data_IF_188240534070
#
_entry.id   IF_188240534070
#
_cell.length_a   1.000
_cell.length_b   1.000
_cell.length_c   1.000
_cell.angle_alpha   90.00
_cell.angle_beta   90.00
_cell.angle_gamma   90.00
#
_symmetry.space_group_name_H-M   'P 1'
#
loop_
_entity.id
_entity.type
_entity.pdbx_description
1 polymer ?
#
# COMPACT_ATOMS: atom_id res chain seq x y z
N UNK A 1 56.45 24.65 14.42
CA UNK A 1 55.68 24.88 13.12
C UNK A 1 55.06 23.66 12.79
N UNK A 2 54.92 22.64 13.15
CA UNK A 2 54.84 21.11 13.01
C UNK A 2 52.75 20.64 13.10
N UNK A 3 52.65 21.72 14.11
CA UNK A 3 51.28 21.71 14.53
C UNK A 3 50.60 22.76 13.31
N UNK A 4 50.85 23.06 12.64
CA UNK A 4 50.15 24.22 11.56
C UNK A 4 49.45 23.49 10.58
N UNK A 5 49.98 22.40 10.13
CA UNK A 5 49.69 21.20 8.76
C UNK A 5 48.66 20.45 9.56
N UNK A 6 48.53 20.74 10.47
CA UNK A 6 47.88 19.18 11.35
C UNK A 6 45.97 20.01 11.32
N UNK A 7 46.48 21.35 11.96
CA UNK A 7 45.40 21.88 12.45
C UNK A 7 44.01 22.59 11.07
N UNK A 8 45.83 22.41 9.99
CA UNK A 8 44.53 23.58 8.94
C UNK A 8 43.87 21.95 8.50
N UNK A 9 44.45 20.83 8.50
CA UNK A 9 43.41 19.55 8.00
C UNK A 9 42.40 18.97 8.39
N UNK A 10 42.44 19.25 9.71
CA UNK A 10 41.26 19.13 11.05
C UNK A 10 40.02 20.19 11.05
N UNK A 11 40.58 21.49 10.36
CA UNK A 11 39.85 22.58 9.77
C UNK A 11 39.10 22.02 8.46
N UNK A 12 39.97 21.63 7.76
CA UNK A 12 39.55 20.87 6.39
C UNK A 12 38.60 19.94 6.70
N UNK A 13 39.02 18.92 7.10
CA UNK A 13 37.66 18.03 7.54
C UNK A 13 36.26 18.15 8.36
N UNK A 14 36.15 19.35 9.26
CA UNK A 14 35.38 20.10 10.08
C UNK A 14 34.17 20.42 9.09
N UNK A 15 34.90 21.10 8.02
CA UNK A 15 34.52 21.75 6.97
C UNK A 15 33.30 20.96 6.26
N UNK A 16 34.08 20.05 5.51
CA UNK A 16 33.48 19.02 4.48
C UNK A 16 32.50 18.21 5.51
N UNK A 17 32.69 17.61 6.60
CA UNK A 17 31.77 16.55 7.27
C UNK A 17 30.44 18.25 7.35
N UNK A 18 30.62 19.63 8.12
CA UNK A 18 29.53 20.23 7.84
C UNK A 18 28.74 20.40 7.07
N UNK A 19 29.21 20.43 5.70
CA UNK A 19 28.83 20.50 4.52
C UNK A 19 27.90 19.31 4.01
N UNK A 20 28.49 17.83 4.52
CA UNK A 20 28.01 16.78 4.05
C UNK A 20 26.87 16.61 4.81
N UNK A 21 27.03 16.96 5.93
CA UNK A 21 25.55 16.79 7.45
C UNK A 21 24.55 17.98 6.73
N UNK A 22 24.93 19.25 6.31
CA UNK A 22 23.73 20.31 5.73
C UNK A 22 23.55 19.63 4.85
N UNK A 23 23.75 18.89 3.30
CA UNK A 23 23.51 18.03 2.73
C UNK A 23 22.39 17.23 2.76
N UNK A 24 22.68 15.88 3.47
CA UNK A 24 22.21 14.90 4.48
C UNK A 24 20.96 15.56 5.19
N UNK A 25 20.78 16.79 5.79
CA UNK A 25 19.40 17.38 6.40
C UNK A 25 18.68 17.81 5.26
N UNK A 26 19.34 18.44 4.34
CA UNK A 26 18.14 19.23 3.41
C UNK A 26 17.48 18.14 2.68
N UNK A 27 18.14 16.66 2.24
CA UNK A 27 17.41 15.42 2.16
C UNK A 27 16.69 14.77 2.84
N UNK A 28 17.20 14.86 3.91
CA UNK A 28 15.99 14.41 4.70
C UNK A 28 14.44 15.20 4.65
N UNK A 29 14.80 16.97 5.02
CA UNK A 29 13.71 17.61 4.96
C UNK A 29 12.64 17.62 3.61
N UNK A 30 13.50 17.44 2.44
CA UNK A 30 12.88 16.91 1.29
C UNK A 30 12.20 16.13 1.13
N UNK A 31 12.64 14.41 1.47
CA UNK A 31 11.92 13.44 1.56
C UNK A 31 10.89 13.33 2.87
N UNK A 32 11.11 14.23 3.98
CA UNK A 32 10.00 14.17 4.92
C UNK A 32 8.61 15.06 4.07
N UNK A 33 9.14 16.04 3.77
CA UNK A 33 7.95 17.23 2.71
C UNK A 33 7.06 16.05 1.72
N UNK A 34 8.06 15.33 1.35
CA UNK A 34 7.38 14.43 0.03
C UNK A 34 6.16 13.81 0.78
N UNK A 35 7.12 12.62 1.69
CA UNK A 35 6.30 11.43 2.37
C UNK A 35 4.67 12.12 3.05
N UNK A 36 4.64 13.45 4.00
CA UNK A 36 4.05 13.61 4.69
C UNK A 36 2.47 14.96 3.80
N UNK A 37 3.16 15.08 2.38
CA UNK A 37 2.06 15.38 1.92
C UNK A 37 1.25 14.30 0.76
N UNK A 38 1.96 12.94 1.15
CA UNK A 38 1.19 11.90 0.38
C UNK A 38 -0.34 11.70 1.28
N UNK A 39 -1.53 11.13 0.37
CA UNK A 39 -2.38 10.57 1.15
C UNK A 39 -2.17 8.91 1.44
N UNK A 40 -1.34 8.26 1.28
CA UNK A 40 -0.59 6.78 1.05
C UNK A 40 -0.40 7.15 2.73
N UNK A 41 -0.50 5.82 3.26
CA UNK A 41 0.43 5.81 4.65
C UNK A 41 1.78 4.93 4.21
N UNK A 42 2.97 5.71 4.68
CA UNK A 42 4.38 5.60 4.60
C UNK A 42 5.04 5.27 5.86
N UNK A 43 5.39 3.61 5.52
CA UNK A 43 6.46 3.10 6.97
C UNK A 43 7.67 2.43 6.45
N UNK A 44 8.93 2.93 7.38
CA UNK A 44 9.97 2.20 6.97
C UNK A 44 10.29 1.38 8.44
N UNK A 45 11.02 0.17 7.99
CA UNK A 45 11.07 -0.62 9.14
C UNK A 45 12.82 -1.10 8.65
N UNK A 46 13.18 -1.60 9.97
CA UNK A 46 14.34 -2.14 9.84
C UNK A 46 14.40 -3.71 9.86
N UNK A 47 15.31 -4.11 9.76
CA UNK A 47 15.48 -5.98 9.63
C UNK A 47 14.86 -6.46 11.06
N UNK A 48 14.93 -5.51 11.82
CA UNK A 48 14.34 -6.08 13.43
C UNK A 48 12.52 -6.16 13.61
N UNK A 49 11.93 -5.22 12.32
CA UNK A 49 10.46 -4.95 11.88
C UNK A 49 10.34 -3.48 13.28
N UNK A 50 11.60 -2.84 13.49
CA UNK A 50 12.00 -1.66 14.34
C UNK A 50 11.40 -0.38 13.25
N UNK A 51 10.66 0.19 13.51
CA UNK A 51 10.40 1.43 13.01
C UNK A 51 11.27 2.79 12.78
N UNK A 52 11.50 2.74 11.04
CA UNK A 52 12.65 3.75 11.27
C UNK A 52 12.22 4.98 10.80
N UNK A 53 10.98 4.94 10.11
CA UNK A 53 10.73 6.24 9.77
C UNK A 53 9.08 5.96 9.48
N UNK A 54 7.88 6.82 9.67
CA UNK A 54 6.70 6.94 8.92
C UNK A 54 6.15 8.46 9.13
N UNK A 55 4.78 8.77 8.07
CA UNK A 55 4.18 9.61 7.99
C UNK A 55 2.83 9.83 8.59
N UNK A 56 2.30 11.06 8.35
CA UNK A 56 1.22 11.35 9.64
C UNK A 56 -0.09 10.47 8.52
N UNK A 57 -0.01 10.27 7.43
CA UNK A 57 -1.29 9.40 7.21
C UNK A 57 -1.40 7.95 7.57
N UNK A 58 0.06 7.57 7.72
CA UNK A 58 0.24 6.15 8.04
C UNK A 58 -0.29 6.04 9.67
N UNK A 59 -0.17 7.03 10.07
CA UNK A 59 -0.28 6.69 11.50
C UNK A 59 -2.11 7.19 11.64
N UNK A 60 -2.37 7.79 10.60
CA UNK A 60 -4.43 8.28 10.58
C UNK A 60 -5.12 7.15 10.17
N UNK A 61 -4.37 6.39 9.38
CA UNK A 61 -4.64 4.66 8.70
C UNK A 61 -4.76 3.93 9.63
N UNK A 62 -3.70 4.11 10.20
CA UNK A 62 -4.05 2.86 11.24
C UNK A 62 -4.72 2.77 12.58
N UNK A 63 -4.48 4.16 13.36
CA UNK A 63 -5.47 4.85 14.00
C UNK A 63 -4.46 4.55 15.72
N UNK A 64 -3.35 4.57 15.32
CA UNK A 64 -2.08 4.13 16.16
C UNK A 64 -1.64 6.00 17.05
N UNK A 65 -1.38 5.95 18.07
CA UNK A 65 -0.47 6.72 18.80
C UNK A 65 0.73 6.62 18.79
N UNK A 66 1.64 7.13 17.76
CA UNK A 66 3.14 7.11 17.56
C UNK A 66 3.69 7.56 19.14
N UNK A 67 3.24 8.42 19.41
CA UNK A 67 3.80 9.60 20.81
C UNK A 67 3.76 8.54 22.15
N UNK A 68 2.98 7.61 22.10
CA UNK A 68 2.50 7.02 23.59
C UNK A 68 3.42 6.03 23.92
N UNK A 69 4.45 5.52 22.63
CA UNK A 69 5.16 3.92 23.18
C UNK A 69 6.30 4.33 23.27
N UNK A 70 6.76 5.67 24.62
CA UNK A 70 7.60 5.61 24.94
C UNK A 70 8.98 6.13 24.26
N UNK A 71 10.22 6.29 24.91
CA UNK A 71 11.66 6.27 24.15
C UNK A 71 12.31 5.08 23.95
N UNK A 72 11.23 3.81 23.63
CA UNK A 72 11.78 2.50 22.76
C UNK A 72 11.48 2.80 21.45
N UNK A 73 12.23 1.68 20.84
CA UNK A 73 11.93 1.65 19.36
C UNK A 73 10.23 1.01 19.28
N UNK A 74 9.60 1.55 18.09
CA UNK A 74 8.27 0.76 17.86
C UNK A 74 8.39 -0.58 16.89
N UNK A 75 8.14 -1.91 17.66
CA UNK A 75 8.22 -2.66 16.58
C UNK A 75 6.39 -2.23 15.93
N UNK A 76 6.88 -2.61 14.18
CA UNK A 76 5.91 -2.42 12.93
C UNK A 76 5.02 -3.06 13.11
N UNK A 77 5.10 -4.23 13.83
CA UNK A 77 4.14 -5.47 14.46
C UNK A 77 2.81 -5.21 15.42
N UNK A 78 3.02 -3.95 16.36
CA UNK A 78 2.61 -3.55 17.00
C UNK A 78 1.15 -2.59 17.00
N UNK A 79 1.91 -1.96 15.49
CA UNK A 79 0.99 -0.55 15.17
C UNK A 79 -0.50 -1.32 14.42
N UNK A 80 -0.50 -2.71 14.03
CA UNK A 80 -2.12 -3.77 13.26
C UNK A 80 -1.74 -4.74 13.71
N UNK A 81 -2.86 -5.72 14.35
CA UNK A 81 -2.42 -7.44 14.60
C UNK A 81 -3.23 -7.91 13.75
N UNK A 82 -3.81 -7.85 12.58
CA UNK A 82 -4.54 -8.28 11.81
C UNK A 82 -2.99 -9.58 11.22
N UNK A 83 -3.45 -10.77 10.38
CA UNK A 83 -2.65 -11.58 9.73
C UNK A 83 -2.34 -10.95 8.72
N UNK A 84 -2.82 -10.55 8.22
CA UNK A 84 -2.54 -9.94 6.57
C UNK A 84 -1.57 -8.71 6.82
N UNK A 85 -1.38 -8.05 7.67
CA UNK A 85 -0.37 -7.09 8.18
C UNK A 85 1.01 -7.90 8.73
N UNK A 86 0.66 -8.93 9.54
CA UNK A 86 2.28 -9.96 9.79
C UNK A 86 2.61 -10.09 8.42
N UNK A 87 1.92 -10.84 7.94
CA UNK A 87 2.44 -11.92 6.91
C UNK A 87 3.47 -10.64 5.56
N UNK A 88 2.69 -9.40 5.13
CA UNK A 88 2.84 -8.66 4.61
C UNK A 88 4.37 -8.01 5.07
N UNK A 89 4.42 -7.98 6.38
CA UNK A 89 6.20 -7.17 6.80
C UNK A 89 6.76 -8.30 6.95
N UNK A 90 6.86 -10.08 6.96
CA UNK A 90 7.65 -10.96 7.48
C UNK A 90 7.86 -11.21 6.43
N UNK A 91 7.10 -11.63 4.95
CA UNK A 91 7.63 -11.90 3.74
C UNK A 91 8.63 -10.33 2.99
N UNK A 92 8.51 -9.31 3.45
CA UNK A 92 9.17 -8.20 3.37
C UNK A 92 10.48 -8.56 3.93
N UNK A 93 10.79 -8.83 5.18
CA UNK A 93 11.77 -9.10 6.00
C UNK A 93 12.92 -10.14 5.45
N UNK A 94 11.73 -11.01 4.90
CA UNK A 94 12.54 -12.38 4.00
C UNK A 94 13.16 -11.71 2.89
N UNK A 95 13.01 -10.85 2.40
CA UNK A 95 13.82 -10.00 0.62
C UNK A 95 12.35 -10.45 -0.24
N UNK A 96 11.12 -10.79 -0.20
CA UNK A 96 10.33 -10.62 -1.20
C UNK A 96 9.28 -9.96 -0.88
N UNK A 97 8.82 -9.30 -1.75
CA UNK A 97 7.54 -8.18 -2.14
C UNK A 97 6.55 -8.96 -1.66
N UNK A 98 5.71 -8.59 -0.69
CA UNK A 98 4.44 -9.03 -0.95
C UNK A 98 3.47 -7.54 -0.56
N UNK A 99 2.08 -8.31 -1.17
CA UNK A 99 0.93 -7.05 -0.85
C UNK A 99 -0.63 -7.82 -0.75
N UNK A 100 -1.24 -7.54 0.52
CA UNK A 100 -2.55 -8.15 0.79
C UNK A 100 -3.10 -6.80 0.90
N UNK A 101 -4.70 -6.95 1.09
CA UNK A 101 -6.02 -6.25 1.59
C UNK A 101 -6.12 -6.41 2.81
N UNK A 102 -6.41 -5.46 3.81
CA UNK A 102 -7.05 -5.01 4.81
C UNK A 102 -8.21 -4.03 5.21
N UNK A 103 -8.70 -4.87 5.61
CA UNK A 103 -10.31 -4.31 6.13
C UNK A 103 -10.12 -3.07 7.53
N UNK A 104 -10.01 -1.86 7.49
CA UNK A 104 -9.78 -1.05 8.91
C UNK A 104 -11.08 -0.44 8.85
N UNK A 105 -12.20 -0.32 10.02
CA UNK A 105 -13.29 0.77 9.83
C UNK A 105 -13.73 1.28 8.77
N UNK A 106 -14.51 -0.21 7.95
CA UNK A 106 -15.33 0.10 6.60
C UNK A 106 -14.89 0.78 5.56
N UNK A 107 -13.30 0.79 5.80
CA UNK A 107 -12.80 0.97 4.32
C UNK A 107 -11.87 -0.36 3.78
N UNK A 108 -11.42 -0.10 2.66
CA UNK A 108 -10.49 -0.86 2.41
C UNK A 108 -8.92 -0.37 1.32
N UNK A 109 -8.16 -1.19 2.60
CA UNK A 109 -6.66 -0.90 1.96
C UNK A 109 -5.80 -1.69 1.47
N UNK A 110 -4.90 -1.39 0.23
CA UNK A 110 -4.02 -2.54 0.09
C UNK A 110 -2.61 -1.59 0.95
N UNK A 111 -2.16 -3.09 1.29
CA UNK A 111 -0.93 -3.08 1.92
C UNK A 111 0.07 -3.48 0.87
N UNK A 112 1.30 -3.03 0.77
CA UNK A 112 2.21 -3.35 -0.31
C UNK A 112 3.53 -3.09 0.54
N UNK A 113 4.33 -4.17 0.73
CA UNK A 113 5.75 -3.98 1.61
C UNK A 113 7.10 -4.58 0.39
N UNK A 114 7.58 -3.45 0.43
CA UNK A 114 8.95 -3.70 -0.68
C UNK A 114 10.25 -3.91 0.27
N UNK A 115 11.28 -5.12 0.56
CA UNK A 115 12.00 -5.25 0.85
C UNK A 115 12.74 -4.17 0.23
N UNK A 116 14.06 -3.89 1.34
CA UNK A 116 14.97 -2.84 1.43
C UNK A 116 16.61 -3.46 2.00
N UNK A 117 17.41 -4.01 1.24
CA UNK A 117 18.80 -4.50 1.78
C UNK A 117 19.24 -3.63 2.95
N UNK A 118 19.73 -3.67 3.42
CA UNK A 118 20.58 -3.22 4.64
C UNK A 118 21.60 -3.65 4.71
N UNK A 119 21.93 -5.01 4.37
CA UNK A 119 23.17 -5.65 4.42
C UNK A 119 23.10 -7.07 3.97
N UNK A 120 24.09 -7.84 3.38
CA UNK A 120 24.30 -9.12 2.61
C UNK A 120 23.29 -10.42 2.97
N UNK A 121 22.35 -10.38 4.14
CA UNK A 121 21.78 -10.90 4.23
C UNK A 121 20.56 -10.36 5.30
N UNK A 122 20.72 -9.20 5.40
CA UNK A 122 19.61 -8.69 6.27
C UNK A 122 18.41 -7.57 5.20
N UNK A 123 17.25 -7.75 5.36
CA UNK A 123 16.61 -7.00 4.51
C UNK A 123 15.51 -6.05 5.68
N UNK A 124 15.10 -4.76 5.39
CA UNK A 124 14.61 -3.53 5.73
C UNK A 124 13.06 -3.94 4.99
N UNK A 125 12.30 -3.09 5.24
CA UNK A 125 11.23 -3.05 4.62
C UNK A 125 10.47 -1.62 4.40
N UNK A 126 10.10 -1.32 2.86
CA UNK A 126 9.45 -0.22 3.04
C UNK A 126 7.79 -0.61 2.77
N UNK A 127 6.64 -0.37 3.87
CA UNK A 127 5.04 -0.66 3.90
C UNK A 127 4.66 0.44 2.88
N UNK A 128 3.60 0.25 2.35
CA UNK A 128 2.82 1.50 1.72
C UNK A 128 1.63 0.98 2.15
N UNK A 129 0.63 2.27 2.10
CA UNK A 129 -0.86 1.55 2.63
C UNK A 129 -1.85 2.51 1.80
N UNK A 130 -2.47 1.87 1.11
CA UNK A 130 -3.14 2.39 -0.05
C UNK A 130 -4.68 2.56 0.60
N UNK A 131 -5.62 3.59 0.51
CA UNK A 131 -6.91 3.84 0.30
C UNK A 131 -7.42 3.32 -1.02
N UNK A 132 -7.52 2.07 -1.16
CA UNK A 132 -9.08 1.59 -2.42
C UNK A 132 -10.09 1.20 -2.36
N UNK A 133 -10.99 1.98 -0.95
CA UNK A 133 -12.25 2.11 -1.28
C UNK A 133 -13.46 2.12 -2.34
N UNK A 134 -12.77 3.81 -2.62
CA UNK A 134 -13.26 3.77 -3.60
C UNK A 134 -13.22 3.15 -4.99
N UNK A 135 -12.02 2.71 -5.43
CA UNK A 135 -11.69 1.43 -6.50
C UNK A 135 -12.50 0.59 -6.05
N UNK A 136 -12.84 -0.26 -5.34
CA UNK A 136 -13.61 -1.28 -5.11
C UNK A 136 -15.18 -1.05 -4.91
N UNK A 137 -15.26 -0.47 -4.58
CA UNK A 137 -16.67 0.19 -4.35
C UNK A 137 -17.69 0.27 -6.38
N UNK A 138 -16.25 0.57 -7.04
CA UNK A 138 -17.03 1.05 -8.54
C UNK A 138 -16.61 -0.19 -9.05
N UNK A 139 -15.80 -1.30 -8.67
CA UNK A 139 -15.99 -2.02 -9.76
C UNK A 139 -16.89 -3.47 -8.77
N UNK A 140 -17.63 -3.36 -7.50
CA UNK A 140 -18.44 -3.85 -7.01
C UNK A 140 -19.48 -3.27 -7.92
N UNK A 141 -19.91 -2.10 -8.29
CA UNK A 141 -21.26 -1.51 -9.10
C UNK A 141 -21.27 -2.02 -10.40
N UNK A 142 -20.08 -2.00 -10.58
CA UNK A 142 -19.96 -2.44 -12.28
C UNK A 142 -20.60 -4.01 -12.57
N UNK A 143 -19.77 -4.80 -11.38
CA UNK A 143 -20.14 -6.32 -11.29
C UNK A 143 -21.37 -6.82 -11.24
N UNK A 144 -22.01 -5.61 -10.31
CA UNK A 144 -23.53 -5.83 -10.20
C UNK A 144 -24.04 -5.32 -11.26
N UNK A 145 -23.82 -4.51 -11.55
CA UNK A 145 -24.64 -3.77 -13.08
C UNK A 145 -24.61 -4.85 -13.88
N UNK A 146 -23.55 -5.67 -14.48
CA UNK A 146 -22.94 -6.10 -15.54
C UNK A 146 -24.06 -8.02 -15.61
N UNK A 147 -24.10 -8.13 -13.89
CA UNK A 147 -24.72 -9.70 -13.65
C UNK A 147 -26.16 -9.04 -13.51
N UNK A 148 -26.76 -8.23 -13.16
CA UNK A 148 -28.09 -7.41 -13.32
C UNK A 148 -28.71 -7.67 -14.98
N UNK A 149 -27.79 -6.89 -15.80
CA UNK A 149 -27.85 -6.56 -17.21
C UNK A 149 -27.89 -8.10 -17.50
N UNK A 150 -26.99 -9.06 -17.71
CA UNK A 150 -26.91 -10.39 -18.05
C UNK A 150 -28.57 -11.00 -17.50
N UNK A 151 -29.16 -10.70 -16.52
CA UNK A 151 -29.70 -11.39 -16.14
C UNK A 151 -31.42 -10.72 -16.67
N UNK A 152 -30.89 -9.97 -16.66
CA UNK A 152 -32.68 -9.18 -17.29
C UNK A 152 -32.74 -9.42 -18.65
N UNK A 153 -31.69 -9.12 -19.95
CA UNK A 153 -31.34 -9.82 -20.72
C UNK A 153 -31.87 -11.77 -21.57
N UNK A 154 -31.51 -12.22 -20.17
CA UNK A 154 -31.40 -14.04 -20.37
C UNK A 154 -33.07 -14.09 -20.54
N UNK A 155 -33.96 -13.50 -19.42
CA UNK A 155 -35.29 -13.73 -19.74
C UNK A 155 -35.78 -13.39 -21.36
N UNK A 156 -35.95 -12.20 -21.36
CA UNK A 156 -36.47 -12.15 -22.84
C UNK A 156 -35.72 -13.03 -24.10
N UNK A 157 -34.31 -13.17 -24.14
CA UNK A 157 -33.40 -14.13 -25.00
C UNK A 157 -34.55 -15.61 -24.90
N UNK A 158 -34.65 -15.94 -23.54
CA UNK A 158 -35.22 -17.30 -23.81
C UNK A 158 -36.38 -17.56 -24.07
N UNK A 159 -37.29 -16.66 -23.93
CA UNK A 159 -38.89 -16.58 -24.49
C UNK A 159 -38.93 -16.12 -26.24
N UNK A 160 -37.92 -15.21 -26.46
CA UNK A 160 -37.46 -15.15 -28.00
C UNK A 160 -37.43 -16.34 -28.73
N UNK A 161 -35.91 -17.45 -28.36
CA UNK A 161 -35.58 -18.19 -28.85
C UNK A 161 -36.51 -19.20 -28.54
N UNK A 162 -37.22 -19.49 -27.72
CA UNK A 162 -38.63 -20.56 -27.45
C UNK A 162 -39.13 -20.02 -28.72
N UNK A 163 -40.09 -19.02 -28.57
CA UNK A 163 -40.86 -18.57 -29.51
C UNK A 163 -40.09 -18.93 -30.85
N UNK A 164 -39.35 -18.55 -31.46
CA UNK A 164 -38.38 -19.23 -32.66
C UNK A 164 -38.15 -20.51 -32.92
N UNK A 165 -38.40 -21.37 -31.91
CA UNK A 165 -38.14 -22.76 -32.07
C UNK A 165 -39.80 -23.35 -32.23
N UNK A 166 -40.69 -22.53 -31.49
CA UNK A 166 -41.99 -22.92 -31.57
C UNK A 166 -42.32 -22.85 -33.53
N UNK A 167 -42.57 -21.41 -33.66
CA UNK A 167 -42.00 -21.43 -35.13
C UNK A 167 -41.58 -22.18 -36.09
N UNK A 168 -40.29 -22.63 -35.86
CA UNK A 168 -39.68 -23.30 -36.98
C UNK A 168 -40.04 -24.84 -36.80
N UNK A 169 -40.54 -25.09 -35.52
CA UNK A 169 -40.84 -26.72 -35.49
C UNK A 169 -42.56 -26.64 -36.12
N UNK A 170 -43.01 -25.76 -36.86
CA UNK A 170 -44.61 -25.83 -37.12
C UNK A 170 -45.22 -25.97 -36.49
N UNK A 171 -45.04 -25.64 -35.41
CA UNK A 171 -45.97 -25.85 -33.73
C UNK A 171 -47.02 -24.90 -33.70
N UNK A 172 -47.12 -23.85 -34.76
CA UNK A 172 -47.92 -22.45 -34.64
C UNK A 172 -49.27 -22.80 -35.75
N UNK A 173 -50.51 -23.09 -34.72
CA UNK A 173 -51.51 -23.21 -35.74
C UNK A 173 -51.46 -22.19 -36.62
N UNK A 174 -52.50 -22.25 -37.96
CA UNK A 174 -52.06 -21.77 -38.74
C UNK A 174 -54.12 -21.26 -38.65
N UNK A 175 -54.28 -20.45 -37.37
CA UNK A 175 -54.89 -19.68 -37.14
C UNK A 175 -55.05 -18.07 -37.08
N UNK A 176 -56.16 -17.66 -38.03
CA UNK A 176 -56.16 -16.44 -38.58
C UNK A 176 -55.24 -15.68 -39.62
N UNK A 177 -55.71 -15.67 -40.92
CA UNK A 177 -55.61 -14.92 -41.63
C UNK A 177 -57.06 -14.23 -41.70
#
# INVERSE_FOLDING_TARGET
>A
DELAPLVRRLEKQKETIREQMETLREKQEEFTAITENMREGFIVVDSKADVISYNSSAVRILGVDMKKNGNGNINVLSLNRSSSFRQVVDEALSGQRCEQNLDLNGRHYQIIANPVAESENRWGAVVVILDVTEQQNREGLRREFTANVSHELKTPLTSISGYAEIMKNGLVPAADM
#
